data_IF_017930370850
#
_entry.id   IF_017930370850
#
_cell.length_a   1.000
_cell.length_b   1.000
_cell.length_c   1.000
_cell.angle_alpha   90.00
_cell.angle_beta   90.00
_cell.angle_gamma   90.00
#
_symmetry.space_group_name_H-M   'P 1'
#
loop_
_entity.id
_entity.type
_entity.pdbx_description
1 polymer ?
#
# COMPACT_ATOMS: atom_id res chain seq x y z
N UNK A 1 -4.63 -6.73 24.02
CA UNK A 1 -4.23 -6.28 23.26
C UNK A 1 -4.43 -7.41 22.17
N UNK A 2 -5.41 -7.63 20.99
CA UNK A 2 -5.85 -8.58 20.53
C UNK A 2 -4.46 -8.97 19.58
N UNK A 3 -4.42 -10.41 19.45
CA UNK A 3 -3.14 -10.59 17.91
C UNK A 3 -4.00 -10.54 16.91
N UNK A 4 -3.20 -9.58 16.12
CA UNK A 4 -3.67 -9.34 14.50
C UNK A 4 -3.46 -10.75 13.75
N UNK A 5 -4.67 -11.17 13.05
CA UNK A 5 -4.92 -12.37 12.71
C UNK A 5 -4.14 -13.00 11.20
N UNK A 6 -4.17 -11.45 10.90
CA UNK A 6 -2.53 -11.46 9.39
C UNK A 6 -1.80 -10.40 9.54
N UNK A 7 -0.88 -10.80 11.27
CA UNK A 7 0.39 -9.60 11.04
C UNK A 7 1.30 -9.55 9.84
N UNK A 8 1.76 -10.58 9.29
CA UNK A 8 2.72 -10.57 8.00
C UNK A 8 1.57 -9.62 7.03
N UNK A 9 0.67 -9.85 6.54
CA UNK A 9 0.18 -8.91 5.56
C UNK A 9 -0.65 -7.54 5.74
N UNK A 10 -0.49 -7.73 7.03
CA UNK A 10 -1.03 -6.01 7.46
C UNK A 10 0.59 -5.50 7.79
N UNK A 11 1.45 -6.27 8.00
CA UNK A 11 2.79 -5.44 8.15
C UNK A 11 3.24 -5.19 6.77
N UNK A 12 3.33 -5.82 5.30
CA UNK A 12 3.81 -5.79 3.74
C UNK A 12 2.44 -4.69 3.72
N UNK A 13 1.60 -4.69 4.10
CA UNK A 13 0.32 -3.82 3.49
C UNK A 13 0.93 -2.06 3.92
N UNK A 14 1.18 -2.23 5.26
CA UNK A 14 1.26 -0.94 5.72
C UNK A 14 2.98 -0.42 4.87
N UNK A 15 3.52 -1.22 5.03
CA UNK A 15 5.27 -1.36 4.72
C UNK A 15 4.99 -0.04 3.11
N UNK A 16 4.49 -1.06 2.17
CA UNK A 16 4.05 -0.22 0.87
C UNK A 16 3.07 0.77 1.12
N UNK A 17 2.43 1.18 1.74
CA UNK A 17 1.88 2.37 2.29
C UNK A 17 2.88 3.74 2.77
N UNK A 18 3.71 3.16 3.50
CA UNK A 18 4.79 4.26 4.22
C UNK A 18 5.76 4.66 2.93
N UNK A 19 6.12 3.17 1.88
CA UNK A 19 6.93 3.60 0.64
C UNK A 19 6.63 4.80 -0.01
N UNK A 20 5.24 4.86 -0.41
CA UNK A 20 4.06 5.59 -1.27
C UNK A 20 4.15 6.63 -0.77
N UNK A 21 3.66 6.63 0.78
CA UNK A 21 3.78 8.63 1.24
C UNK A 21 5.23 8.50 1.25
N UNK A 22 6.25 7.96 1.26
CA UNK A 22 7.75 8.19 1.64
C UNK A 22 8.28 9.07 0.15
N UNK A 23 7.92 8.76 -0.61
CA UNK A 23 7.98 9.02 -1.96
C UNK A 23 7.16 10.26 -2.57
N UNK A 24 5.92 9.83 -2.28
CA UNK A 24 4.49 10.82 -2.69
C UNK A 24 4.80 12.15 -2.12
N UNK A 25 4.83 12.37 -0.80
CA UNK A 25 4.14 13.08 0.40
C UNK A 25 2.75 13.82 0.46
N UNK A 26 2.65 14.47 0.69
CA UNK A 26 0.96 15.13 0.56
C UNK A 26 1.03 15.91 -0.62
N UNK A 27 -0.25 16.04 -1.07
CA UNK A 27 -1.17 17.20 -2.16
C UNK A 27 -1.31 16.42 -3.06
N UNK A 28 -1.12 15.37 -3.65
CA UNK A 28 -2.12 14.86 -4.58
C UNK A 28 -3.52 13.93 -4.36
N UNK A 29 -4.15 13.95 -5.63
CA UNK A 29 -5.10 13.13 -4.87
C UNK A 29 -5.78 11.86 -5.20
N UNK A 30 -6.49 11.20 -4.71
CA UNK A 30 -6.83 9.51 -4.02
C UNK A 30 -6.15 8.79 -5.41
N UNK A 31 -6.87 9.31 -6.56
CA UNK A 31 -6.60 8.26 -7.52
C UNK A 31 -5.15 8.13 -7.96
N UNK A 32 -4.55 9.12 -7.93
CA UNK A 32 -2.37 8.77 -7.90
C UNK A 32 -1.98 7.98 -6.82
N UNK A 33 -2.80 8.23 -5.91
CA UNK A 33 -2.01 7.26 -4.69
C UNK A 33 -2.55 5.65 -5.02
N UNK A 34 -3.77 5.77 -5.44
CA UNK A 34 -4.39 4.43 -6.33
C UNK A 34 -3.37 4.16 -7.15
N UNK A 35 -3.00 4.62 -7.54
CA UNK A 35 -1.68 4.39 -8.72
C UNK A 35 -0.54 3.85 -8.32
N UNK A 36 0.03 4.90 -7.38
CA UNK A 36 1.37 4.40 -6.75
C UNK A 36 0.84 3.37 -5.89
N UNK A 37 -0.20 2.78 -5.44
CA UNK A 37 -0.10 1.89 -4.38
C UNK A 37 0.15 0.55 -5.30
N UNK A 38 -0.86 0.88 -6.42
CA UNK A 38 -1.02 -0.58 -7.33
C UNK A 38 0.14 -0.91 -7.52
N UNK A 39 1.35 -0.09 -8.17
CA UNK A 39 2.75 -0.08 -8.86
C UNK A 39 3.60 -0.78 -7.48
N UNK A 40 3.36 -0.19 -6.03
CA UNK A 40 4.14 -0.79 -5.21
C UNK A 40 3.85 -2.14 -4.79
N UNK A 41 2.43 -2.61 -4.64
CA UNK A 41 1.94 -3.59 -4.50
C UNK A 41 1.98 -4.88 -5.56
N UNK A 42 2.46 -4.32 -7.24
CA UNK A 42 3.32 -4.95 -8.07
C UNK A 42 4.53 -5.17 -7.40
N UNK A 43 5.61 -4.51 -7.13
CA UNK A 43 7.30 -4.56 -6.91
C UNK A 43 6.86 -5.70 -5.37
N UNK A 44 6.21 -5.71 -4.43
CA UNK A 44 6.56 -6.61 -3.43
C UNK A 44 5.47 -7.65 -3.22
N UNK A 45 5.11 -7.85 -4.88
CA UNK A 45 4.44 -9.00 -4.83
C UNK A 45 3.13 -9.36 -4.05
N UNK A 46 2.69 -8.19 -3.33
CA UNK A 46 1.31 -7.81 -2.68
C UNK A 46 -0.28 -8.58 -3.47
N UNK A 47 -0.91 -9.63 -3.65
CA UNK A 47 -2.05 -9.75 -4.39
C UNK A 47 -3.15 -8.17 -4.07
N UNK A 48 -3.67 -7.90 -4.92
CA UNK A 48 -4.50 -6.66 -5.19
C UNK A 48 -5.93 -7.17 -6.18
N UNK A 49 -6.77 -6.38 -6.13
CA UNK A 49 -7.51 -5.85 -7.20
C UNK A 49 -7.54 -4.58 -7.64
N UNK A 50 -7.21 -3.67 -8.47
CA UNK A 50 -6.89 -2.27 -8.71
C UNK A 50 -8.68 -2.17 -9.81
N UNK A 51 -9.69 -1.11 -9.37
CA UNK A 51 -10.55 -0.74 -10.06
C UNK A 51 -9.93 0.88 -10.91
N UNK A 52 -9.49 0.68 -12.08
CA UNK A 52 -9.33 2.12 -12.61
C UNK A 52 -10.66 3.00 -12.92
#
# INVERSE_FOLDING_TARGET
MDKLLYENEVFQIRGAIFEVYKEMGFGFLEPVYQECLAKEFQRTDIPFGARL
#
